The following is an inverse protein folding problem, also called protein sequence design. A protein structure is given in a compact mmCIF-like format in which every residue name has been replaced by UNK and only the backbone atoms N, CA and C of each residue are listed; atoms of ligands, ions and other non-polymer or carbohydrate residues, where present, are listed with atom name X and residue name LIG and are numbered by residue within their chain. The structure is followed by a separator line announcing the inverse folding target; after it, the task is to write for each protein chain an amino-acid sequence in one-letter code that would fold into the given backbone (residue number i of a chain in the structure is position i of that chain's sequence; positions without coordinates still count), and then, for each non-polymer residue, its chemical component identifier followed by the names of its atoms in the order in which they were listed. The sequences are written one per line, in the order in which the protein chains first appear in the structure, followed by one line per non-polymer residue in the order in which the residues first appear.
data_IF_442362663132
#
_entry.id   IF_442362663132
#
_cell.length_a   1.000
_cell.length_b   1.000
_cell.length_c   1.000
_cell.angle_alpha   90.00
_cell.angle_beta   90.00
_cell.angle_gamma   90.00
#
_symmetry.space_group_name_H-M   'P 1'
#
loop_
_entity.id
_entity.type
_entity.pdbx_description
1 polymer ?
#
# COMPACT_ATOMS: atom_id res chain seq x y z
N UNK A 1 -16.18 -26.69 -16.50
CA UNK A 1 -16.53 -25.07 -16.72
C UNK A 1 -17.97 -25.62 -15.46
N UNK A 2 -16.77 -24.72 -14.26
CA UNK A 2 -18.18 -24.53 -12.62
C UNK A 2 -18.04 -23.09 -13.11
N UNK A 3 -19.48 -22.99 -12.89
CA UNK A 3 -20.63 -21.21 -13.33
C UNK A 3 -20.05 -21.05 -11.72
N UNK A 4 -19.11 -19.84 -11.28
CA UNK A 4 -18.91 -18.80 -9.99
C UNK A 4 -20.39 -18.59 -10.16
N UNK A 5 -20.96 -19.03 -8.79
CA UNK A 5 -22.45 -18.75 -8.44
C UNK A 5 -21.99 -17.31 -8.39
N UNK A 6 -22.27 -15.93 -8.65
CA UNK A 6 -22.73 -14.68 -8.48
C UNK A 6 -22.87 -14.28 -6.87
N UNK A 7 -22.52 -14.72 -5.95
CA UNK A 7 -23.06 -14.44 -4.56
C UNK A 7 -22.89 -12.84 -4.30
N UNK A 8 -23.88 -12.24 -4.33
CA UNK A 8 -24.32 -10.88 -4.07
C UNK A 8 -23.84 -10.50 -2.79
N UNK A 9 -23.27 -9.61 -1.96
CA UNK A 9 -22.78 -9.43 -0.95
C UNK A 9 -24.28 -8.96 -0.18
N UNK A 10 -24.79 -10.06 1.02
CA UNK A 10 -26.19 -9.88 1.43
C UNK A 10 -25.96 -9.16 2.50
N UNK A 11 -27.13 -7.50 2.99
CA UNK A 11 -26.75 -6.99 4.26
C UNK A 11 -27.25 -7.46 5.09
N UNK A 12 -26.49 -7.64 6.34
CA UNK A 12 -26.87 -8.16 7.76
C UNK A 12 -28.14 -8.44 8.29
N UNK A 13 -28.67 -9.82 9.04
CA UNK A 13 -30.04 -9.47 9.84
C UNK A 13 -30.20 -8.43 9.98
N UNK A 14 -31.54 -7.76 10.05
CA UNK A 14 -32.26 -6.06 11.06
C UNK A 14 -31.77 -6.67 12.49
N UNK A 15 -31.79 -7.56 12.70
CA UNK A 15 -31.69 -7.62 14.79
C UNK A 15 -30.45 -7.92 15.44
N UNK A 16 -29.39 -7.54 14.61
CA UNK A 16 -28.08 -7.57 14.91
C UNK A 16 -27.42 -5.71 15.59
N UNK A 17 -26.64 -5.45 16.68
CA UNK A 17 -26.58 -4.24 17.10
C UNK A 17 -25.29 -3.85 16.47
N UNK A 18 -25.28 -2.48 16.01
CA UNK A 18 -24.17 -2.00 15.55
C UNK A 18 -22.23 -2.59 14.95
N UNK A 19 -22.15 -3.40 16.20
CA UNK A 19 -20.44 -4.04 15.74
C UNK A 19 -20.76 -5.15 15.95
N UNK A 20 -21.92 -6.41 15.89
CA UNK A 20 -22.22 -7.51 15.58
C UNK A 20 -22.44 -7.42 14.26
N UNK A 21 -23.17 -6.34 13.70
CA UNK A 21 -23.24 -6.05 12.20
C UNK A 21 -22.24 -5.96 11.44
N UNK A 22 -21.44 -5.22 11.96
CA UNK A 22 -19.55 -4.98 11.19
C UNK A 22 -19.38 -6.06 11.10
N UNK A 23 -19.16 -7.16 11.79
CA UNK A 23 -18.08 -8.11 12.05
C UNK A 23 -18.78 -9.26 11.31
N UNK A 24 -20.04 -8.98 11.17
CA UNK A 24 -20.57 -9.88 9.98
C UNK A 24 -20.26 -9.36 9.13
N UNK A 25 -20.47 -8.05 8.30
CA UNK A 25 -20.30 -7.87 6.81
C UNK A 25 -18.97 -7.71 6.09
N UNK A 26 -17.83 -7.58 7.42
CA UNK A 26 -16.32 -7.76 6.76
C UNK A 26 -16.16 -9.14 6.87
N UNK A 27 -16.85 -9.95 7.43
CA UNK A 27 -16.75 -11.66 7.57
C UNK A 27 -16.92 -11.74 6.09
N UNK A 28 -18.43 -11.72 5.62
CA UNK A 28 -18.71 -11.85 4.45
C UNK A 28 -17.98 -11.33 3.28
N UNK A 29 -17.53 -10.18 3.38
CA UNK A 29 -16.43 -9.47 2.57
C UNK A 29 -15.20 -9.62 2.05
N UNK A 30 -14.48 -10.32 3.39
CA UNK A 30 -13.28 -11.16 3.20
C UNK A 30 -13.47 -11.89 2.50
N UNK A 31 -14.35 -13.19 3.18
CA UNK A 31 -14.67 -14.74 2.11
C UNK A 31 -14.67 -14.02 0.49
N UNK A 32 -15.59 -12.91 0.28
CA UNK A 32 -15.95 -12.78 -1.21
C UNK A 32 -14.80 -12.32 -1.88
N UNK A 33 -14.19 -11.44 -1.45
CA UNK A 33 -12.90 -11.13 -2.29
C UNK A 33 -11.34 -11.93 -1.78
N UNK A 34 -11.13 -12.85 -0.68
CA UNK A 34 -10.20 -13.33 -0.97
C UNK A 34 -10.18 -14.82 -1.32
N UNK A 35 -11.90 -15.49 -1.66
CA UNK A 35 -11.74 -16.15 -2.70
C UNK A 35 -11.70 -16.10 -4.24
N UNK A 36 -11.84 -15.07 -4.39
CA UNK A 36 -12.07 -14.60 -5.96
C UNK A 36 -10.34 -14.48 -6.14
N UNK A 37 -9.88 -13.47 -5.12
CA UNK A 37 -8.49 -13.32 -5.07
C UNK A 37 -7.98 -14.49 -5.48
N UNK A 38 -7.81 -15.66 -4.48
CA UNK A 38 -6.90 -16.42 -4.06
C UNK A 38 -6.55 -17.38 -5.45
N UNK A 39 -8.44 -17.63 -6.08
CA UNK A 39 -8.42 -18.45 -7.16
C UNK A 39 -7.76 -18.03 -8.50
N UNK A 40 -8.36 -16.25 -8.87
CA UNK A 40 -7.78 -15.97 -9.49
C UNK A 40 -6.44 -15.60 -10.06
N UNK A 41 -5.01 -15.52 -8.67
CA UNK A 41 -4.14 -16.24 -8.67
C UNK A 41 -3.24 -16.75 -9.02
N UNK A 42 -3.69 -18.14 -8.13
CA UNK A 42 -3.28 -19.39 -8.11
C UNK A 42 -2.50 -19.70 -7.38
N UNK A 43 -2.11 -20.87 -7.27
CA UNK A 43 -1.05 -21.26 -6.14
C UNK A 43 -1.36 -21.43 -4.57
N UNK A 44 -3.15 -21.43 -4.51
CA UNK A 44 -3.19 -21.85 -3.10
C UNK A 44 -4.15 -23.17 -3.12
N UNK A 45 -4.36 -24.02 -2.39
CA UNK A 45 -5.18 -25.29 -2.35
C UNK A 45 -6.49 -24.61 -1.30
N UNK A 46 -7.91 -25.42 -1.44
CA UNK A 46 -8.98 -25.04 -1.17
C UNK A 46 -8.42 -24.99 1.17
N UNK A 47 -7.56 -25.66 1.29
CA UNK A 47 -7.70 -25.56 2.40
C UNK A 47 -6.97 -24.34 3.10
N UNK A 48 -5.71 -24.00 2.13
CA UNK A 48 -5.06 -22.78 2.32
C UNK A 48 -5.46 -21.75 2.49
N UNK A 49 -6.79 -21.32 1.22
CA UNK A 49 -7.85 -20.24 1.01
C UNK A 49 -8.50 -20.26 2.10
N UNK A 50 -9.08 -21.31 2.94
CA UNK A 50 -10.04 -21.50 4.13
C UNK A 50 -9.41 -20.99 4.93
N UNK A 51 -8.41 -21.69 5.71
CA UNK A 51 -7.53 -21.01 6.27
C UNK A 51 -6.72 -18.98 6.68
N UNK A 52 -6.84 -18.60 5.28
CA UNK A 52 -6.65 -17.53 5.44
C UNK A 52 -7.50 -16.88 5.43
N UNK A 53 -8.82 -17.21 4.92
CA UNK A 53 -9.89 -16.52 4.84
C UNK A 53 -10.46 -16.48 6.29
N UNK A 54 -10.40 -17.61 7.65
CA UNK A 54 -11.32 -17.71 8.19
C UNK A 54 -10.07 -17.08 9.77
N UNK A 55 -9.04 -16.58 9.35
CA UNK A 55 -8.00 -15.60 10.01
C UNK A 55 -8.70 -14.79 10.22
N UNK A 56 -9.03 -13.91 8.82
CA UNK A 56 -9.28 -12.40 8.58
C UNK A 56 -10.81 -12.16 9.39
N UNK A 57 -11.48 -13.26 8.93
CA UNK A 57 -13.37 -13.77 10.04
C UNK A 57 -13.01 -13.28 11.24
N UNK A 58 -12.06 -13.85 11.45
CA UNK A 58 -11.47 -13.97 13.60
C UNK A 58 -11.07 -13.23 13.74
N UNK A 59 -10.19 -12.44 13.52
CA UNK A 59 -9.02 -11.46 14.03
C UNK A 59 -8.88 -10.45 13.34
N UNK A 60 -9.62 -9.96 12.12
CA UNK A 60 -9.82 -8.88 11.50
C UNK A 60 -10.71 -8.27 11.35
N UNK A 61 -11.96 -8.77 10.79
CA UNK A 61 -12.93 -8.17 10.50
C UNK A 61 -13.86 -7.34 12.34
N UNK A 62 -13.73 -8.26 13.35
CA UNK A 62 -14.01 -7.53 14.57
C UNK A 62 -13.45 -5.99 14.44
N UNK A 63 -12.65 -5.56 14.01
CA UNK A 63 -12.08 -4.25 14.49
C UNK A 63 -11.27 -3.55 13.00
N UNK A 64 -11.99 -4.06 11.94
CA UNK A 64 -11.58 -3.37 10.81
C UNK A 64 -12.19 -1.88 10.52
N UNK A 65 -13.12 -1.63 10.76
CA UNK A 65 -13.78 -0.27 11.43
C UNK A 65 -15.59 -0.21 11.10
N UNK A 66 -16.50 0.83 10.74
CA UNK A 66 -17.79 1.07 10.34
C UNK A 66 -17.78 0.19 9.23
N UNK A 67 -19.09 -0.41 8.58
CA UNK A 67 -19.88 -0.85 7.51
C UNK A 67 -20.07 0.22 6.17
N UNK A 68 -19.83 0.02 5.16
CA UNK A 68 -20.46 0.92 4.17
C UNK A 68 -21.55 1.76 3.95
N UNK A 69 -22.38 0.54 4.56
CA UNK A 69 -23.81 1.54 5.22
C UNK A 69 -24.11 2.25 6.00
N UNK A 70 -23.22 2.67 6.51
CA UNK A 70 -23.39 3.91 7.43
C UNK A 70 -22.38 5.26 7.11
N UNK A 71 -22.79 6.28 7.00
CA UNK A 71 -22.22 7.31 6.95
C UNK A 71 -20.72 7.48 8.11
N UNK A 72 -19.39 7.88 6.95
CA UNK A 72 -18.59 7.54 7.85
C UNK A 72 -17.66 8.82 6.94
N UNK A 73 -16.82 9.21 7.45
CA UNK A 73 -15.43 10.04 6.85
C UNK A 73 -14.77 9.39 6.29
N UNK A 74 -13.49 10.12 5.07
CA UNK A 74 -13.09 9.32 3.59
C UNK A 74 -11.73 8.08 4.91
N UNK A 75 -11.39 7.21 4.04
CA UNK A 75 -9.90 6.12 4.47
C UNK A 75 -8.39 6.67 3.99
N UNK A 76 -7.53 6.82 4.31
CA UNK A 76 -6.35 6.65 4.14
C UNK A 76 -5.87 6.53 2.33
N UNK A 77 -6.77 5.45 2.43
CA UNK A 77 -6.31 5.20 0.67
C UNK A 77 -6.97 6.22 -0.47
N UNK A 78 -5.67 6.51 -0.79
CA UNK A 78 -5.51 8.06 -2.03
C UNK A 78 -6.65 7.91 -2.55
N UNK A 79 -7.49 6.74 -3.41
CA UNK A 79 -7.71 6.69 -4.30
C UNK A 79 -9.31 6.38 -4.30
N UNK A 80 -9.66 5.55 -3.35
CA UNK A 80 -10.60 5.06 -2.69
C UNK A 80 -11.06 4.74 -1.52
N UNK A 81 -12.07 5.73 -0.65
CA UNK A 81 -12.84 5.70 0.43
C UNK A 81 -12.58 3.88 1.13
N UNK A 82 -11.77 2.87 0.75
CA UNK A 82 -12.20 1.69 1.37
C UNK A 82 -11.26 1.77 2.34
N UNK A 83 -11.48 0.96 3.57
CA UNK A 83 -10.58 0.81 4.65
C UNK A 83 -9.24 -0.63 4.25
N UNK A 84 -9.69 -0.95 2.81
CA UNK A 84 -8.65 -1.98 2.37
C UNK A 84 -8.72 -2.05 0.87
N UNK A 85 -7.73 -2.70 0.51
CA UNK A 85 -6.57 -3.07 -0.95
C UNK A 85 -6.42 -3.91 -0.72
N UNK A 86 -7.23 -5.33 -2.22
CA UNK A 86 -5.97 -6.17 -2.39
C UNK A 86 -4.93 -6.00 -3.57
N UNK A 87 -4.13 -6.52 -3.88
CA UNK A 87 -2.85 -6.39 -4.33
C UNK A 87 -1.90 -7.81 -4.70
N UNK A 88 -1.50 -7.99 -5.91
CA UNK A 88 -1.09 -9.38 -6.70
C UNK A 88 0.17 -8.55 -6.70
N UNK A 89 1.58 -9.43 -6.14
CA UNK A 89 2.95 -9.40 -6.40
C UNK A 89 3.35 -10.40 -7.32
N UNK A 90 4.05 -9.78 -8.58
CA UNK A 90 4.38 -9.79 -9.69
C UNK A 90 5.91 -10.49 -9.45
N UNK A 91 6.35 -11.52 -9.72
CA UNK A 91 7.80 -11.62 -9.76
C UNK A 91 8.51 -12.00 -11.61
N UNK A 92 9.45 -11.82 -11.93
CA UNK A 92 9.83 -12.57 -13.09
C UNK A 92 10.12 -13.97 -12.44
N UNK A 93 10.89 -14.12 -11.35
CA UNK A 93 11.30 -15.48 -10.48
C UNK A 93 10.84 -15.98 -9.90
N UNK A 94 9.12 -15.83 -10.05
CA UNK A 94 8.47 -16.37 -8.71
C UNK A 94 6.79 -16.47 -8.86
N UNK A 95 6.29 -17.41 -8.12
CA UNK A 95 5.27 -17.10 -8.15
C UNK A 95 4.28 -15.84 -7.50
N UNK A 96 3.37 -15.45 -8.45
CA UNK A 96 2.29 -14.63 -7.70
C UNK A 96 1.77 -14.48 -6.47
N UNK A 97 2.20 -13.42 -5.76
CA UNK A 97 1.28 -13.69 -4.19
C UNK A 97 0.19 -12.60 -4.18
N UNK A 98 -0.94 -13.16 -3.72
CA UNK A 98 -2.28 -12.30 -2.82
C UNK A 98 -1.64 -11.50 -1.72
N UNK A 99 -1.99 -10.36 -1.64
CA UNK A 99 -1.89 -9.36 0.05
C UNK A 99 -2.93 -8.79 -0.43
N UNK A 100 -3.29 -8.49 0.78
CA UNK A 100 -4.22 -7.14 1.67
C UNK A 100 -3.96 -6.19 1.93
N UNK A 101 -4.00 -4.75 1.89
CA UNK A 101 -3.35 -3.71 2.80
C UNK A 101 -4.48 -3.19 3.17
N UNK A 102 -4.32 -2.85 4.76
CA UNK A 102 -5.71 -2.12 5.72
C UNK A 102 -5.56 -1.46 6.30
N UNK A 103 -6.43 -0.17 6.31
CA UNK A 103 -6.39 0.65 7.92
C UNK A 103 -7.09 0.16 9.17
N UNK A 104 -6.56 -0.03 10.31
CA UNK A 104 -7.19 0.13 11.53
C UNK A 104 -8.12 0.53 11.59
N UNK A 105 -9.25 0.71 12.44
CA UNK A 105 -9.80 1.87 13.22
C UNK A 105 -11.01 2.82 12.13
N UNK A 106 -11.59 3.60 12.89
CA UNK A 106 -12.78 4.54 12.53
C UNK A 106 -12.06 5.40 11.19
N UNK A 107 -13.06 6.06 10.62
CA UNK A 107 -12.77 6.59 8.93
C UNK A 107 -11.77 7.94 9.28
N UNK A 108 -10.91 8.50 8.92
CA UNK A 108 -10.16 9.75 8.51
C UNK A 108 -11.55 11.22 9.21
N UNK A 109 -12.16 11.08 10.27
CA UNK A 109 -12.94 12.38 10.43
C UNK A 109 -12.50 12.86 12.15
N UNK A 110 -13.56 13.60 12.66
CA UNK A 110 -13.09 13.93 14.23
C UNK A 110 -13.14 12.75 15.18
N UNK A 111 -13.58 11.10 15.03
CA UNK A 111 -13.79 10.89 15.64
C UNK A 111 -12.22 9.98 16.37
N UNK A 112 -11.64 10.37 15.24
CA UNK A 112 -10.00 9.70 15.49
C UNK A 112 -9.09 10.84 16.52
N UNK A 113 -10.15 11.97 17.01
CA UNK A 113 -9.15 12.48 18.33
C UNK A 113 -9.98 12.05 19.50
N UNK A 114 -10.88 11.12 19.29
CA UNK A 114 -11.72 10.98 20.96
C UNK A 114 -10.46 10.72 21.74
N UNK A 115 -10.14 10.72 23.21
CA UNK A 115 -9.54 10.14 24.04
C UNK A 115 -9.28 8.63 23.83
N UNK A 116 -8.37 8.11 24.12
CA UNK A 116 -7.94 6.96 24.06
C UNK A 116 -7.72 5.75 22.57
N UNK A 117 -8.57 6.73 21.31
CA UNK A 117 -8.59 5.99 20.34
C UNK A 117 -7.27 5.61 19.32
N UNK A 118 -6.39 6.35 19.95
CA UNK A 118 -4.99 5.74 19.18
C UNK A 118 -4.42 4.75 19.92
N UNK A 119 -4.66 3.99 21.60
CA UNK A 119 -4.20 3.14 22.10
C UNK A 119 -5.33 2.18 22.09
N UNK A 120 -6.59 2.01 21.99
CA UNK A 120 -7.29 0.72 20.90
C UNK A 120 -7.18 0.83 19.26
N UNK A 121 -6.72 1.22 18.94
CA UNK A 121 -6.07 0.83 17.47
C UNK A 121 -4.78 0.40 17.37
N UNK A 122 -3.86 0.76 18.14
CA UNK A 122 -2.44 0.16 18.71
C UNK A 122 -2.52 -1.16 19.51
N UNK A 123 -3.42 -1.31 20.21
CA UNK A 123 -4.28 -2.93 20.94
C UNK A 123 -4.29 -3.71 19.64
N UNK A 124 -5.46 -2.90 18.78
CA UNK A 124 -6.02 -4.27 17.89
C UNK A 124 -4.97 -4.70 16.63
N UNK A 125 -3.94 -3.37 16.59
CA UNK A 125 -2.76 -3.94 15.44
C UNK A 125 -1.72 -5.25 15.99
N UNK A 126 -1.70 -5.44 17.42
CA UNK A 126 -0.55 -5.72 18.43
C UNK A 126 -1.35 -7.05 18.62
N UNK A 127 -2.44 -7.01 18.73
CA UNK A 127 -3.79 -7.84 19.13
C UNK A 127 -3.35 -9.40 17.90
N UNK A 128 -3.53 -8.29 16.63
CA UNK A 128 -3.65 -9.12 15.10
C UNK A 128 -2.21 -9.37 14.58
N UNK A 129 -1.14 -9.07 15.31
CA UNK A 129 0.31 -9.41 15.17
C UNK A 129 0.32 -10.62 16.00
N UNK A 130 -0.08 -10.72 17.58
CA UNK A 130 -0.11 -11.83 17.75
C UNK A 130 -0.39 -12.99 17.45
N UNK A 131 -1.88 -12.99 17.10
CA UNK A 131 -2.88 -13.83 16.48
C UNK A 131 -2.14 -14.37 15.21
N UNK A 132 -1.41 -13.45 14.30
CA UNK A 132 -0.57 -13.74 13.20
C UNK A 132 0.57 -14.74 13.41
N UNK A 133 1.12 -14.59 14.77
CA UNK A 133 2.36 -15.61 15.37
C UNK A 133 3.38 -14.61 14.56
N UNK A 134 3.19 -13.49 14.48
CA UNK A 134 4.03 -12.06 13.69
C UNK A 134 5.43 -11.19 14.97
N UNK A 135 6.44 -11.79 14.96
CA UNK A 135 7.42 -10.94 15.70
C UNK A 135 7.16 -9.45 15.36
N UNK A 136 6.87 -8.79 17.37
CA UNK A 136 6.46 -7.46 17.59
C UNK A 136 7.71 -6.53 17.84
N UNK A 137 8.28 -7.04 18.04
CA UNK A 137 10.16 -5.96 18.27
C UNK A 137 9.74 -4.80 17.84
N UNK A 138 9.83 -4.72 16.43
CA UNK A 138 10.38 -3.76 15.54
C UNK A 138 8.41 -3.11 15.38
N UNK A 139 7.44 -3.82 15.78
CA UNK A 139 6.21 -3.31 15.65
C UNK A 139 6.13 -2.29 16.71
N UNK A 140 6.53 -2.47 18.07
CA UNK A 140 6.65 -1.92 19.34
C UNK A 140 7.02 -1.04 19.29
N UNK A 141 8.10 -1.22 18.87
CA UNK A 141 9.09 -0.24 18.65
C UNK A 141 8.36 1.50 18.07
N UNK A 142 7.91 1.28 16.40
CA UNK A 142 7.82 2.02 16.00
C UNK A 142 6.04 2.66 16.68
N UNK A 143 5.52 1.62 16.97
CA UNK A 143 3.93 1.85 18.30
C UNK A 143 4.14 3.10 18.69
N UNK A 144 5.28 2.71 20.08
CA UNK A 144 6.44 3.99 20.87
C UNK A 144 6.17 5.41 20.27
N UNK A 145 6.83 5.07 18.96
CA UNK A 145 7.87 6.01 18.52
C UNK A 145 6.65 7.11 17.62
N UNK A 146 6.06 6.67 17.09
CA UNK A 146 5.13 7.39 16.03
C UNK A 146 3.80 7.41 16.62
N UNK A 147 2.69 6.47 17.21
CA UNK A 147 1.41 6.64 17.74
C UNK A 147 1.50 8.07 18.97
N UNK A 148 0.91 9.25 18.50
CA UNK A 148 0.60 10.51 19.35
C UNK A 148 0.02 10.11 20.30
N UNK A 149 0.47 11.01 21.56
CA UNK A 149 -0.34 11.05 23.11
C UNK A 149 -1.58 12.13 22.82
N UNK A 150 -2.61 11.82 23.77
CA UNK A 150 -3.63 12.31 23.56
C UNK A 150 -3.88 13.79 23.21
N UNK A 151 -1.91 14.33 24.16
CA UNK A 151 -1.74 15.59 24.14
C UNK A 151 -1.48 16.38 22.86
N UNK A 152 -0.81 15.51 22.37
CA UNK A 152 0.13 15.74 20.68
C UNK A 152 -1.44 15.49 19.75
N UNK A 153 -2.54 15.09 19.85
CA UNK A 153 -3.26 14.71 18.83
C UNK A 153 -4.21 16.26 19.04
N UNK A 154 -4.46 16.48 20.10
CA UNK A 154 -5.64 17.46 20.22
C UNK A 154 -4.64 19.22 19.92
N UNK A 155 -3.19 18.65 20.41
CA UNK A 155 -2.50 20.09 19.43
C UNK A 155 -2.57 19.86 18.02
N UNK A 156 -2.44 18.99 17.42
CA UNK A 156 -3.11 18.55 15.12
C UNK A 156 -4.36 19.51 15.68
N UNK A 157 -5.10 18.86 16.09
CA UNK A 157 -6.89 18.89 15.67
C UNK A 157 -6.88 20.25 16.57
N UNK A 158 -6.06 20.72 17.18
CA UNK A 158 -6.75 22.41 17.33
C UNK A 158 -6.18 23.71 16.69
N UNK A 159 -4.93 22.83 15.33
CA UNK A 159 -4.69 23.51 14.12
C UNK A 159 -5.48 23.69 13.07
N UNK A 160 -6.29 22.39 12.94
CA UNK A 160 -7.16 22.49 11.97
C UNK A 160 -6.22 21.10 11.19
N UNK A 161 -5.23 20.61 11.99
CA UNK A 161 -4.43 19.33 11.10
C UNK A 161 -5.61 18.74 10.78
N UNK A 162 -4.76 17.70 9.72
CA UNK A 162 -5.57 16.51 9.03
C UNK A 162 -5.70 15.21 9.59
N UNK A 163 -6.72 14.49 9.64
CA UNK A 163 -6.58 13.13 10.30
C UNK A 163 -6.00 12.48 9.51
N UNK A 164 -4.87 11.85 10.16
CA UNK A 164 -4.12 10.50 9.39
C UNK A 164 -4.40 9.29 10.30
N UNK A 165 -4.49 8.46 9.67
CA UNK A 165 -4.72 6.98 10.32
C UNK A 165 -3.38 6.79 11.54
N UNK A 166 -3.49 6.07 12.25
CA UNK A 166 -2.28 5.72 12.98
C UNK A 166 -2.08 5.09 12.87
N UNK A 167 -2.08 3.73 12.17
CA UNK A 167 -1.57 2.37 11.52
C UNK A 167 -2.04 2.34 10.59
N UNK A 168 -1.78 1.22 9.31
CA UNK A 168 -1.96 0.61 8.65
C UNK A 168 -1.21 -0.44 8.66
N UNK A 169 -1.81 -1.79 7.80
CA UNK A 169 -0.94 -3.13 7.53
C UNK A 169 -1.47 -3.92 6.55
N UNK A 170 -0.97 -4.82 6.43
CA UNK A 170 -0.98 -5.91 5.34
C UNK A 170 -0.20 -7.15 5.40
N UNK A 171 -0.99 -8.01 4.82
CA UNK A 171 -0.74 -9.85 5.01
C UNK A 171 0.34 -10.26 3.25
N UNK A 172 1.22 -10.63 3.82
CA UNK A 172 1.47 -11.71 2.28
C UNK A 172 1.16 -12.66 2.65
N UNK A 173 -0.07 -13.16 1.50
CA UNK A 173 -0.55 -14.71 1.89
C UNK A 173 0.52 -15.77 1.08
N UNK A 174 1.34 -16.75 1.91
CA UNK A 174 1.68 -17.82 1.42
C UNK A 174 1.60 -19.18 1.80
N UNK A 175 0.69 -19.84 0.97
CA UNK A 175 0.48 -21.21 1.32
C UNK A 175 -0.42 -20.89 2.83
N UNK A 176 -0.49 -21.61 3.44
CA UNK A 176 -1.05 -21.69 5.03
C UNK A 176 -0.71 -20.61 5.91
N UNK A 177 0.74 -20.05 5.49
CA UNK A 177 1.44 -18.83 6.45
C UNK A 177 1.64 -17.79 5.73
N UNK A 178 1.13 -16.78 6.39
CA UNK A 178 0.88 -15.08 6.46
C UNK A 178 1.93 -14.12 7.08
N UNK A 179 2.60 -13.24 6.04
CA UNK A 179 3.55 -12.38 6.39
C UNK A 179 2.70 -11.37 7.18
N UNK A 180 2.66 -10.71 8.01
CA UNK A 180 2.45 -9.25 8.71
C UNK A 180 3.23 -7.92 8.34
N UNK A 181 2.73 -7.12 8.09
CA UNK A 181 3.38 -5.82 7.84
C UNK A 181 2.69 -4.95 8.54
N UNK A 182 3.54 -3.97 9.08
CA UNK A 182 2.70 -2.91 9.86
C UNK A 182 3.27 -1.25 9.14
N UNK A 183 2.62 -0.43 9.12
CA UNK A 183 2.97 0.66 8.62
C UNK A 183 2.77 2.25 9.22
N UNK A 184 3.25 3.20 9.64
CA UNK A 184 2.63 4.10 10.80
C UNK A 184 3.36 5.78 9.41
N UNK A 185 2.10 6.79 9.38
CA UNK A 185 2.33 7.68 9.47
C UNK A 185 3.63 8.28 9.38
N UNK A 186 4.11 9.46 9.05
CA UNK A 186 5.30 10.18 9.75
C UNK A 186 4.17 11.88 9.41
N UNK A 187 4.02 12.11 10.73
CA UNK A 187 3.43 13.29 11.18
C UNK A 187 4.18 14.19 11.70
N UNK A 188 4.76 15.82 11.20
CA UNK A 188 5.25 16.73 11.98
C UNK A 188 4.33 17.05 13.36
N UNK A 189 5.34 17.14 14.69
CA UNK A 189 4.77 17.42 15.66
C UNK A 189 5.78 18.29 16.46
N UNK A 190 5.66 18.86 17.55
CA UNK A 190 6.57 19.59 18.39
C UNK A 190 7.19 20.13 17.48
N UNK A 191 7.43 20.81 16.07
CA UNK A 191 8.58 21.73 15.80
C UNK A 191 9.08 20.74 14.85
N UNK A 192 9.04 19.84 15.08
CA UNK A 192 9.92 18.89 13.91
C UNK A 192 8.70 18.11 12.78
N UNK A 193 9.53 18.51 11.50
CA UNK A 193 9.46 18.10 10.39
C UNK A 193 9.28 16.21 10.30
N UNK A 194 8.14 16.06 9.18
CA UNK A 194 7.61 14.58 9.25
C UNK A 194 9.26 13.54 8.69
N UNK A 195 10.35 14.13 8.11
CA UNK A 195 10.98 13.62 8.10
C UNK A 195 12.13 13.51 9.54
N UNK A 196 12.48 13.93 10.23
CA UNK A 196 13.27 14.32 11.79
C UNK A 196 11.98 13.33 12.20
N UNK A 197 10.80 13.60 12.13
CA UNK A 197 10.22 12.32 13.52
C UNK A 197 10.68 10.96 12.97
N UNK A 198 10.74 10.70 11.34
CA UNK A 198 10.65 9.23 10.76
C UNK A 198 12.02 8.68 10.76
N UNK A 199 13.46 9.85 10.63
CA UNK A 199 14.62 9.33 10.92
C UNK A 199 15.01 8.72 12.10
N UNK A 200 14.37 9.25 13.03
CA UNK A 200 14.28 9.23 14.71
C UNK A 200 13.48 8.04 15.17
N UNK A 201 12.31 7.56 14.46
CA UNK A 201 11.64 6.66 15.01
C UNK A 201 12.61 5.32 14.16
N UNK A 202 13.35 4.96 13.03
CA UNK A 202 13.92 4.29 12.63
C UNK A 202 15.33 3.70 13.57
N UNK A 203 15.93 4.97 14.30
CA UNK A 203 16.67 5.15 14.94
C UNK A 203 16.23 4.05 16.70
N UNK A 204 14.73 4.26 16.78
CA UNK A 204 14.97 4.07 17.97
C UNK A 204 14.25 2.09 17.83
N UNK A 205 14.28 1.69 17.03
CA UNK A 205 14.25 0.23 16.28
C UNK A 205 15.06 -0.60 17.24
N UNK A 206 14.91 -1.65 17.76
CA UNK A 206 15.51 -2.64 18.60
C UNK A 206 15.53 -4.09 18.07
N UNK A 207 16.09 -4.79 17.69
CA UNK A 207 17.73 -4.82 17.54
C UNK A 207 17.99 -3.99 16.57
N UNK A 208 18.88 -3.35 16.35
CA UNK A 208 19.42 -2.35 15.51
C UNK A 208 20.71 -2.06 15.12
N UNK A 209 20.66 -3.35 13.66
CA UNK A 209 22.12 -3.64 13.26
C UNK A 209 23.03 -2.67 12.68
N UNK A 210 24.06 -2.64 12.63
CA UNK A 210 24.88 -2.20 12.02
C UNK A 210 24.58 -1.65 10.16
N UNK A 211 24.20 -2.49 9.52
CA UNK A 211 23.66 -2.28 8.45
C UNK A 211 22.57 -1.36 8.29
N UNK A 212 21.55 -1.42 9.06
CA UNK A 212 20.32 -0.89 9.78
C UNK A 212 21.20 0.77 9.58
N UNK A 213 21.81 0.88 10.32
CA UNK A 213 22.37 2.60 10.59
C UNK A 213 23.24 2.92 9.15
N UNK A 214 23.75 1.92 8.43
CA UNK A 214 24.92 2.19 7.26
C UNK A 214 23.49 2.94 6.16
N UNK A 215 22.51 1.77 5.93
CA UNK A 215 21.41 2.08 4.86
C UNK A 215 20.48 3.59 5.28
N UNK A 216 20.60 4.06 6.26
CA UNK A 216 19.68 4.82 7.18
C UNK A 216 20.77 6.17 6.47
N UNK A 217 21.75 6.00 7.06
CA UNK A 217 22.91 7.36 6.51
C UNK A 217 22.77 8.13 5.36
N UNK A 218 22.68 6.90 4.28
CA UNK A 218 22.05 7.01 2.92
C UNK A 218 20.80 7.54 2.74
N UNK A 219 19.80 7.24 3.28
CA UNK A 219 18.84 7.54 3.27
C UNK A 219 18.84 9.26 3.85
N UNK A 220 19.69 9.68 4.83
CA UNK A 220 19.73 10.54 5.56
C UNK A 220 20.45 11.63 4.90
N UNK A 221 21.71 11.35 4.23
CA UNK A 221 22.16 12.23 3.14
C UNK A 221 21.58 13.04 2.06
N UNK A 222 20.89 11.61 1.62
CA UNK A 222 20.23 12.00 0.07
C UNK A 222 18.91 13.26 0.80
N UNK A 223 18.10 12.86 1.76
CA UNK A 223 17.48 13.71 2.37
C UNK A 223 17.78 15.26 2.68
N UNK A 224 19.04 15.02 3.19
CA UNK A 224 19.80 16.77 3.61
C UNK A 224 20.23 17.63 1.48
N UNK A 225 19.62 18.07 1.53
CA UNK A 225 19.17 18.80 0.10
C UNK A 225 19.33 18.44 -0.94
N UNK A 226 18.13 17.45 -0.98
CA UNK A 226 17.86 16.75 -1.99
C UNK A 226 16.95 17.77 -3.00
N UNK A 227 17.37 17.63 -4.89
CA UNK A 227 16.97 18.65 -5.48
C UNK A 227 15.10 18.20 -5.77
N UNK A 228 14.61 17.28 -5.28
CA UNK A 228 12.89 16.93 -5.53
C UNK A 228 12.22 17.29 -4.58
N UNK A 229 12.67 17.86 -3.44
CA UNK A 229 12.34 18.07 -1.87
C UNK A 229 11.75 17.09 -1.29
N UNK A 230 12.09 15.28 -1.43
CA UNK A 230 11.49 14.45 -1.35
C UNK A 230 11.55 14.03 0.21
N UNK A 231 10.53 13.74 0.69
CA UNK A 231 10.37 13.57 2.43
C UNK A 231 9.82 12.15 2.74
N UNK A 232 9.90 12.24 4.55
CA UNK A 232 9.70 10.54 4.58
C UNK A 232 7.64 11.26 4.66
N UNK A 233 7.13 10.33 4.38
CA UNK A 233 5.58 10.82 5.20
C UNK A 233 4.80 9.21 5.40
N UNK A 234 5.62 8.17 5.24
CA UNK A 234 5.18 6.75 5.94
C UNK A 234 6.33 5.90 6.60
N UNK A 235 6.31 5.28 7.53
CA UNK A 235 7.74 3.96 7.42
C UNK A 235 6.46 2.56 7.82
N UNK A 236 7.12 1.90 7.07
CA UNK A 236 6.65 0.18 7.52
C UNK A 236 7.50 -0.47 7.71
N UNK A 237 7.67 -1.98 8.41
CA UNK A 237 8.14 -2.94 8.99
C UNK A 237 7.63 -4.05 8.39
N UNK A 238 8.07 -4.90 8.18
CA UNK A 238 8.00 -6.31 8.38
C UNK A 238 8.33 -7.41 9.89
N UNK A 239 6.90 -7.85 10.06
CA UNK A 239 6.46 -7.93 11.38
C UNK A 239 7.53 -9.42 11.70
N UNK A 240 8.34 -9.87 11.33
CA UNK A 240 9.45 -10.75 11.15
C UNK A 240 10.48 -10.78 12.23
N UNK A 241 11.42 -12.12 12.28
CA UNK A 241 12.25 -11.25 13.02
C UNK A 241 13.35 -10.40 12.50
N UNK A 242 13.65 -9.76 13.18
CA UNK A 242 14.58 -8.39 12.65
C UNK A 242 15.96 -8.89 11.72
N UNK A 243 16.59 -9.55 12.19
CA UNK A 243 17.42 -10.91 10.81
C UNK A 243 17.13 -10.78 9.84
N UNK A 244 15.63 -11.04 9.70
CA UNK A 244 15.02 -11.18 8.55
C UNK A 244 14.55 -10.21 7.73
N UNK A 245 14.03 -9.07 8.85
CA UNK A 245 12.93 -8.37 8.67
C UNK A 245 13.09 -7.02 7.88
N UNK A 246 13.12 -6.30 7.32
CA UNK A 246 12.77 -4.69 6.23
C UNK A 246 12.39 -3.75 7.00
N UNK A 247 12.90 -2.86 7.40
CA UNK A 247 12.71 -1.63 7.33
C UNK A 247 12.04 -0.73 5.86
N UNK A 248 10.99 -0.31 5.69
CA UNK A 248 10.71 1.11 4.63
C UNK A 248 10.19 1.86 5.13
N UNK A 249 11.18 2.81 4.42
CA UNK A 249 10.90 4.53 4.43
C UNK A 249 10.49 5.21 3.06
N UNK A 250 8.99 5.55 3.15
CA UNK A 250 8.23 5.82 2.18
C UNK A 250 8.79 7.27 2.31
N UNK A 251 8.98 7.74 0.89
CA UNK A 251 9.22 8.86 0.26
C UNK A 251 8.18 9.48 -0.99
N UNK A 252 7.71 10.75 -0.40
CA UNK A 252 6.98 11.12 -1.34
C UNK A 252 7.69 12.10 -1.96
N UNK A 253 7.21 12.33 -3.50
CA UNK A 253 7.94 13.58 -4.47
C UNK A 253 6.72 14.10 -5.22
N UNK A 254 7.05 15.82 -5.52
CA UNK A 254 5.85 16.23 -6.15
C UNK A 254 6.26 16.61 -7.79
N UNK A 255 6.84 15.53 -8.24
CA UNK A 255 7.30 15.24 -9.94
C UNK A 255 6.98 13.67 -10.20
N UNK A 256 6.43 13.64 -11.10
CA UNK A 256 6.40 12.36 -12.33
C UNK A 256 7.68 12.30 -13.25
N UNK A 257 8.43 13.48 -13.05
CA UNK A 257 9.68 13.54 -14.00
C UNK A 257 10.52 12.21 -14.29
N UNK A 258 10.79 11.84 -15.27
CA UNK A 258 12.12 10.71 -15.45
C UNK A 258 13.20 11.09 -14.37
N UNK A 259 13.95 11.80 -14.56
CA UNK A 259 14.74 12.90 -14.08
C UNK A 259 15.06 12.72 -12.31
N UNK A 260 13.50 13.02 -11.72
CA UNK A 260 13.16 13.24 -10.34
C UNK A 260 13.17 10.90 -9.94
N UNK A 261 12.08 10.79 -10.94
CA UNK A 261 12.68 9.51 -10.74
C UNK A 261 14.20 8.21 -10.52
N UNK A 262 14.80 8.59 -11.53
CA UNK A 262 16.31 8.33 -11.15
C UNK A 262 16.77 9.08 -10.42
N UNK A 263 17.10 10.12 -9.97
CA UNK A 263 17.18 11.04 -8.67
C UNK A 263 16.99 10.14 -7.75
N UNK A 264 15.94 9.98 -6.99
CA UNK A 264 15.05 9.22 -6.08
C UNK A 264 15.83 7.65 -6.29
N UNK A 265 15.92 7.05 -6.84
CA UNK A 265 15.99 5.36 -7.24
C UNK A 265 17.29 5.32 -6.79
N UNK A 266 18.01 6.34 -7.17
CA UNK A 266 19.63 6.19 -7.12
C UNK A 266 19.98 6.93 -5.61
N UNK A 267 19.13 7.56 -5.04
CA UNK A 267 19.30 8.19 -3.62
C UNK A 267 20.34 9.66 -4.02
N UNK A 268 19.90 9.77 -5.15
CA UNK A 268 20.84 11.32 -5.93
C UNK A 268 22.06 10.64 -6.21
N UNK A 269 22.13 10.07 -6.74
CA UNK A 269 23.81 9.17 -7.14
C UNK A 269 24.31 8.64 -6.39
N UNK A 270 23.91 8.17 -4.78
CA UNK A 270 24.46 7.53 -4.19
C UNK A 270 24.64 6.10 -4.19
N UNK A 271 23.30 5.14 -4.67
CA UNK A 271 23.28 3.73 -5.19
C UNK A 271 24.38 3.76 -6.48
N UNK A 272 25.40 3.67 -6.31
CA UNK A 272 26.04 2.87 -7.46
C UNK A 272 26.45 1.59 -8.31
N UNK A 273 26.04 0.51 -7.02
CA UNK A 273 26.42 -0.55 -7.52
C UNK A 273 25.36 -1.12 -8.80
N UNK A 274 25.52 -2.45 -9.54
CA UNK A 274 25.17 -3.53 -10.18
C UNK A 274 23.91 -3.43 -10.57
N UNK A 275 23.27 -3.82 -9.16
CA UNK A 275 21.80 -4.01 -9.26
C UNK A 275 21.03 -2.65 -9.17
N UNK A 276 21.62 -1.44 -8.02
CA UNK A 276 20.68 -0.28 -8.19
C UNK A 276 20.75 0.03 -9.92
N UNK A 277 21.85 0.42 -10.62
CA UNK A 277 21.75 0.46 -11.68
C UNK A 277 21.03 0.38 -12.64
N UNK A 278 21.03 -1.22 -12.49
CA UNK A 278 20.20 -1.97 -13.17
C UNK A 278 18.48 -1.73 -12.93
N UNK A 279 18.37 -1.52 -11.87
CA UNK A 279 17.01 -0.97 -11.92
C UNK A 279 16.10 -0.15 -12.60
N UNK A 280 17.61 0.82 -12.38
CA UNK A 280 16.99 2.36 -13.01
C UNK A 280 16.70 1.46 -14.53
N UNK A 281 17.89 0.90 -15.35
CA UNK A 281 17.69 0.69 -16.91
C UNK A 281 16.78 -0.11 -17.12
N UNK A 282 15.85 -1.04 -16.37
CA UNK A 282 14.95 -1.69 -16.49
C UNK A 282 13.58 -0.61 -16.23
N UNK A 283 13.61 0.19 -15.29
CA UNK A 283 12.76 0.96 -15.08
C UNK A 283 11.99 2.00 -16.21
N UNK A 284 13.21 2.50 -17.03
CA UNK A 284 13.23 3.51 -18.09
C UNK A 284 12.21 2.67 -19.23
N UNK A 285 12.78 1.63 -19.51
CA UNK A 285 12.06 0.82 -20.24
C UNK A 285 11.05 1.06 -20.34
N UNK A 286 10.05 0.71 -18.96
CA UNK A 286 8.66 0.83 -18.77
C UNK A 286 7.95 2.32 -18.45
N UNK A 287 8.88 3.26 -17.69
CA UNK A 287 8.38 4.41 -16.77
C UNK A 287 7.69 4.99 -17.72
N UNK A 288 7.81 5.36 -18.87
CA UNK A 288 7.10 6.33 -20.33
C UNK A 288 5.37 6.02 -20.36
N UNK A 289 5.01 4.15 -20.05
CA UNK A 289 3.89 3.48 -19.64
C UNK A 289 3.30 3.52 -18.47
N UNK A 290 3.85 3.75 -17.16
CA UNK A 290 3.28 3.66 -15.91
C UNK A 290 2.68 5.81 -15.95
N UNK A 291 2.94 6.23 -16.65
CA UNK A 291 2.91 7.87 -16.98
C UNK A 291 1.34 7.93 -17.86
N UNK A 292 1.52 6.53 -18.71
CA UNK A 292 0.75 6.75 -20.13
C UNK A 292 0.93 7.78 -20.77
N UNK A 293 1.88 7.55 -21.74
CA UNK A 293 2.65 8.45 -22.47
C UNK A 293 4.20 7.91 -23.05
N UNK A 294 3.17 6.91 -24.01
CA UNK A 294 3.58 6.11 -24.73
C UNK A 294 4.78 6.20 -25.58
N UNK A 295 4.80 7.61 -26.28
CA UNK A 295 6.41 8.11 -27.40
C UNK A 295 7.05 8.72 -26.00
N UNK A 296 7.38 8.71 -25.31
CA UNK A 296 8.45 9.45 -24.12
C UNK A 296 7.94 11.02 -24.23
N UNK A 297 8.60 11.32 -23.89
CA UNK A 297 8.65 12.93 -23.43
C UNK A 297 10.33 13.48 -23.28
N UNK A 298 10.57 14.71 -22.43
CA UNK A 298 11.04 15.16 -22.17
C UNK A 298 11.44 15.20 -20.52
N UNK A 299 12.43 14.69 -20.45
CA UNK A 299 13.08 13.75 -18.93
C UNK A 299 12.68 14.76 -17.51
N UNK A 300 12.52 16.14 -17.80
CA UNK A 300 12.37 16.76 -16.89
C UNK A 300 10.85 17.28 -16.77
N UNK A 301 9.91 16.89 -17.65
CA UNK A 301 8.32 17.33 -17.26
C UNK A 301 7.95 16.55 -16.48
N UNK A 302 6.66 16.83 -15.97
CA UNK A 302 5.97 16.42 -14.98
C UNK A 302 4.62 16.14 -15.75
N UNK A 303 4.17 15.05 -15.79
CA UNK A 303 2.57 15.23 -16.41
C UNK A 303 1.35 15.26 -15.21
N UNK A 304 1.03 16.29 -15.50
CA UNK A 304 -0.30 16.93 -14.57
C UNK A 304 -0.60 16.32 -14.00
N UNK A 305 -1.13 16.27 -12.65
CA UNK A 305 -2.23 15.12 -11.95
C UNK A 305 -3.91 15.44 -12.44
N UNK A 306 -4.34 14.38 -12.83
CA UNK A 306 -5.67 13.73 -13.24
C UNK A 306 -6.73 14.66 -12.24
N UNK A 307 -6.29 14.36 -10.73
CA UNK A 307 -6.86 14.46 -9.77
C UNK A 307 -6.03 15.61 -8.92
N UNK A 308 -6.89 17.01 -9.12
CA UNK A 308 -6.19 18.13 -8.26
C UNK A 308 -6.07 18.26 -7.02
N UNK A 309 -6.76 17.60 -6.04
CA UNK A 309 -6.78 17.21 -4.54
C UNK A 309 -6.96 16.36 -4.40
N UNK A 310 -6.01 15.30 -4.92
CA UNK A 310 -5.86 13.68 -5.36
C UNK A 310 -4.70 13.61 -3.36
N UNK A 311 -4.52 12.42 -2.61
CA UNK A 311 -3.87 12.08 -1.91
C UNK A 311 -2.65 11.81 -2.52
N UNK A 312 -1.13 12.12 -2.47
CA UNK A 312 0.17 11.72 -3.12
C UNK A 312 0.45 12.00 -4.43
N UNK A 313 0.44 13.97 -4.65
CA UNK A 313 0.73 14.24 -6.05
C UNK A 313 2.44 14.02 -6.46
N UNK A 314 2.18 13.31 -7.59
CA UNK A 314 3.43 13.01 -8.12
C UNK A 314 4.07 12.07 -7.77
N UNK A 315 4.87 11.38 -7.25
CA UNK A 315 5.93 9.51 -7.21
C UNK A 315 5.39 9.32 -5.45
N UNK A 316 5.45 8.24 -4.94
CA UNK A 316 6.23 7.99 -4.10
C UNK A 316 7.44 6.50 -4.23
N UNK A 317 7.99 6.21 -3.18
CA UNK A 317 8.86 5.59 -3.73
C UNK A 317 9.37 4.86 -2.34
N UNK A 318 9.71 3.71 -1.80
CA UNK A 318 9.83 2.90 -1.01
C UNK A 318 11.56 2.46 -0.32
N UNK A 319 11.90 3.11 0.25
CA UNK A 319 13.63 2.84 0.39
C UNK A 319 13.43 1.05 1.36
N UNK A 320 13.83 0.68 1.18
CA UNK A 320 13.82 -0.93 1.95
C UNK A 320 15.52 -1.62 2.66
N UNK A 321 15.78 -1.06 4.09
CA UNK A 321 16.86 -1.86 4.43
C UNK A 321 16.43 -2.95 5.03
N UNK A 322 17.38 -3.74 5.08
CA UNK A 322 17.67 -4.92 6.10
C UNK A 322 18.87 -4.86 6.63
N UNK A 323 19.18 -5.98 7.92
CA UNK A 323 19.79 -6.53 8.64
C UNK A 323 20.95 -6.95 8.00
N UNK A 324 20.65 -7.14 6.91
CA UNK A 324 21.98 -7.79 5.77
C UNK A 324 22.62 -7.47 5.02
N UNK A 325 22.22 -6.35 4.77
CA UNK A 325 23.00 -5.39 3.17
C UNK A 325 22.78 -3.74 3.77
N UNK A 326 23.84 -3.42 3.94
CA UNK A 326 24.40 -1.98 4.21
C UNK A 326 23.67 -0.84 2.61
N UNK A 327 23.53 -1.52 1.70
CA UNK A 327 22.64 -0.73 0.45
C UNK A 327 20.93 -0.89 -0.07
N UNK A 328 20.39 -0.01 0.40
CA UNK A 328 19.26 -0.08 0.52
C UNK A 328 18.19 -0.68 -0.78
N UNK A 329 17.21 -1.10 -0.70
CA UNK A 329 16.78 -2.06 -2.23
C UNK A 329 15.69 -0.66 -2.25
N UNK A 330 15.38 -0.16 -3.77
CA UNK A 330 14.86 0.88 -4.02
C UNK A 330 13.07 0.22 -4.82
N UNK A 331 12.40 0.89 -4.49
CA UNK A 331 10.64 0.65 -4.78
C UNK A 331 10.18 2.07 -5.43
N UNK A 332 9.16 2.21 -6.73
CA UNK A 332 8.77 2.99 -7.11
C UNK A 332 7.25 2.56 -7.38
N UNK A 333 6.34 3.96 -6.42
CA UNK A 333 5.27 3.34 -7.09
C UNK A 333 4.58 4.95 -7.90
N UNK A 334 3.88 4.53 -8.74
CA UNK A 334 3.29 5.22 -9.84
C UNK A 334 1.92 4.54 -9.78
N UNK A 335 1.26 6.12 -9.00
CA UNK A 335 -0.65 6.00 -9.35
C UNK A 335 -0.77 6.08 -10.58
N UNK A 336 -1.41 4.86 -11.35
CA UNK A 336 -1.55 4.80 -12.23
C UNK A 336 -3.64 6.12 -12.61
N UNK A 337 -3.84 5.96 -12.17
CA UNK A 337 -4.89 6.40 -11.54
C UNK A 337 -4.93 8.41 -12.11
N UNK A 338 -4.06 8.67 -11.25
CA UNK A 338 -3.32 10.37 -11.65
C UNK A 338 -3.14 10.48 -13.36
N UNK A 339 -2.52 9.43 -13.80
CA UNK A 339 -1.95 9.54 -15.10
C UNK A 339 -2.89 8.74 -16.57
N UNK A 340 -2.89 7.56 -16.49
CA UNK A 340 -4.26 7.02 -17.02
C UNK A 340 -5.23 7.79 -17.92
N UNK A 341 -5.02 8.36 -19.34
CA UNK A 341 -6.38 9.26 -19.77
C UNK A 341 -7.52 8.20 -19.63
N UNK A 342 -7.71 6.87 -19.63
CA UNK A 342 -8.65 5.99 -19.42
C UNK A 342 -8.40 4.59 -18.90
N UNK A 343 -9.03 4.06 -17.78
CA UNK A 343 -8.91 2.83 -17.45
C UNK A 343 -8.82 1.92 -18.37
N UNK A 344 -9.21 1.76 -19.65
CA UNK A 344 -8.47 0.91 -20.66
C UNK A 344 -7.16 0.82 -20.85
N UNK A 345 -6.71 2.54 -21.60
CA UNK A 345 -5.35 2.70 -21.33
C UNK A 345 -4.62 2.32 -20.05
N UNK A 346 -5.13 2.58 -18.91
CA UNK A 346 -4.99 1.77 -18.01
C UNK A 346 -4.05 0.00 -18.20
N UNK A 347 -5.47 -0.51 -17.90
CA UNK A 347 -5.13 -1.68 -18.74
C UNK A 347 -3.89 -2.38 -19.94
N UNK A 348 -4.19 -1.57 -21.07
CA UNK A 348 -3.23 -1.89 -21.87
C UNK A 348 -1.75 -1.74 -21.39
N UNK A 349 -1.80 -0.44 -20.82
CA UNK A 349 -0.16 -0.33 -20.59
C UNK A 349 0.42 -1.03 -19.41
N UNK A 350 -0.80 -2.27 -18.71
CA UNK A 350 -0.07 -2.92 -17.51
C UNK A 350 0.48 -4.04 -18.77
N UNK A 351 -0.43 -4.72 -19.95
CA UNK A 351 0.04 -5.18 -21.13
C UNK A 351 1.24 -5.30 -21.22
N UNK A 352 1.68 -3.85 -21.58
CA UNK A 352 2.86 -3.30 -22.23
C UNK A 352 3.81 -3.52 -21.36
N UNK A 353 3.74 -3.19 -20.08
CA UNK A 353 4.71 -3.02 -19.18
C UNK A 353 5.02 -4.24 -18.69
N UNK A 354 4.16 -5.32 -18.56
CA UNK A 354 4.42 -6.57 -17.93
C UNK A 354 5.30 -7.39 -19.68
N UNK A 355 4.71 -6.86 -20.35
CA UNK A 355 5.70 -7.57 -21.19
C UNK A 355 6.58 -7.44 -21.28
N UNK A 356 7.41 -5.96 -21.53
CA UNK A 356 8.46 -5.69 -21.51
C UNK A 356 9.42 -5.89 -20.16
N UNK A 357 8.95 -6.44 -19.41
CA UNK A 357 9.20 -7.24 -18.09
C UNK A 357 9.26 -8.37 -17.69
N UNK A 358 9.05 -9.19 -18.89
CA UNK A 358 9.22 -10.43 -19.72
C UNK A 358 8.21 -11.28 -18.42
N UNK A 359 7.31 -10.66 -17.90
CA UNK A 359 6.42 -11.48 -17.32
C UNK A 359 5.05 -12.26 -17.98
N UNK A 360 5.09 -13.74 -17.58
CA UNK A 360 3.83 -14.33 -18.10
C UNK A 360 2.41 -13.78 -18.12
N UNK A 361 1.94 -13.15 -17.29
CA UNK A 361 1.12 -12.58 -17.29
C UNK A 361 0.14 -11.55 -18.26
N UNK A 362 1.31 -10.88 -18.97
CA UNK A 362 0.91 -10.13 -19.80
C UNK A 362 0.60 -10.96 -21.51
N UNK A 363 0.52 -12.26 -21.37
CA UNK A 363 -0.28 -12.83 -22.21
C UNK A 363 -0.86 -14.01 -21.85
N UNK A 364 -0.76 -14.59 -20.92
CA UNK A 364 -1.42 -16.04 -20.50
C UNK A 364 -3.07 -15.70 -20.13
N UNK A 365 -3.64 -14.75 -20.14
CA UNK A 365 -4.80 -14.14 -19.80
C UNK A 365 -5.25 -13.81 -18.16
N UNK A 366 -4.25 -13.97 -17.36
CA UNK A 366 -4.75 -14.05 -15.42
C UNK A 366 -4.36 -13.02 -15.17
N UNK A 367 -4.34 -11.68 -15.88
CA UNK A 367 -4.05 -10.49 -15.34
C UNK A 367 -5.64 -9.81 -15.66
N UNK A 368 -6.25 -10.47 -16.82
CA UNK A 368 -7.51 -10.32 -16.68
C UNK A 368 -8.35 -11.09 -16.17
N UNK A 369 -8.25 -12.31 -15.90
CA UNK A 369 -9.18 -13.19 -15.08
C UNK A 369 -8.89 -12.96 -13.32
N UNK A 370 -7.73 -12.13 -13.28
CA UNK A 370 -7.96 -11.36 -11.87
C UNK A 370 -8.60 -10.52 -11.73
N UNK A 371 -8.00 -9.09 -12.65
CA UNK A 371 -9.03 -7.94 -13.07
C UNK A 371 -10.88 -7.99 -12.55
N UNK A 372 -11.05 -9.21 -13.47
CA UNK A 372 -12.35 -9.48 -13.06
C UNK A 372 -12.93 -9.96 -11.87
N UNK A 373 -12.42 -10.99 -11.69
CA UNK A 373 -12.61 -11.87 -10.45
C UNK A 373 -12.48 -10.60 -8.90
N UNK A 374 -11.84 -9.37 -8.90
CA UNK A 374 -11.43 -8.34 -8.17
C UNK A 374 -12.56 -7.36 -7.86
N UNK A 375 -12.78 -7.21 -9.06
CA UNK A 375 -13.64 -6.12 -9.82
C UNK A 375 -15.15 -6.53 -10.15
N UNK A 376 -15.46 -7.42 -10.14
CA UNK A 376 -16.68 -7.82 -10.05
C UNK A 376 -17.44 -7.71 -11.60
N UNK A 377 -16.65 -8.02 -12.80
CA UNK A 377 -17.07 -7.44 -14.16
C UNK A 377 -16.81 -6.37 -14.62
N UNK A 378 -16.32 -5.19 -13.81
CA UNK A 378 -15.38 -4.28 -14.07
C UNK A 378 -13.67 -3.61 -14.03
N UNK A 379 -13.68 -4.16 -15.22
CA UNK A 379 -12.62 -4.45 -15.25
C UNK A 379 -11.47 -3.30 -14.86
N UNK A 380 -12.12 -1.75 -15.05
CA UNK A 380 -11.46 -0.31 -14.97
C UNK A 380 -11.68 0.03 -13.03
N UNK A 381 -12.27 -0.61 -12.68
CA UNK A 381 -12.46 -0.34 -10.68
C UNK A 381 -11.07 -1.25 -10.58
N UNK A 382 -9.92 -0.14 -9.80
CA UNK A 382 -9.33 -0.72 -9.06
C UNK A 382 -7.83 -0.88 -9.22
N UNK A 383 -7.09 -0.16 -10.39
CA UNK A 383 -5.98 0.27 -11.15
C UNK A 383 -5.34 1.67 -10.12
N UNK A 384 -5.17 1.48 -8.63
CA UNK A 384 -4.57 2.45 -8.40
C UNK A 384 -3.70 3.13 -8.44
N UNK A 385 -2.49 2.12 -8.39
CA UNK A 385 -1.26 2.00 -8.15
C UNK A 385 -0.72 1.02 -9.09
N UNK A 386 0.40 1.24 -9.75
CA UNK A 386 1.51 0.15 -10.18
C UNK A 386 3.34 0.92 -9.56
N UNK A 387 3.64 -0.79 -9.24
CA UNK A 387 4.58 -0.18 -8.32
C UNK A 387 6.06 -0.93 -9.36
N UNK A 388 7.12 -0.75 -9.31
CA UNK A 388 8.21 -1.65 -9.72
C UNK A 388 9.58 -1.20 -8.81
N UNK A 389 10.36 -2.29 -8.51
CA UNK A 389 11.41 -2.68 -8.03
C UNK A 389 12.49 -3.86 -8.65
N UNK A 390 13.37 -4.05 -8.48
CA UNK A 390 14.84 -5.02 -9.25
C UNK A 390 15.08 -5.59 -7.93
N UNK A 391 15.76 -6.85 -7.98
CA UNK A 391 16.46 -7.65 -7.18
C UNK A 391 16.84 -8.79 -8.23
N UNK A 392 18.62 -9.37 -8.19
CA UNK A 392 18.85 -10.86 -9.18
C UNK A 392 17.51 -12.04 -8.58
N UNK A 393 17.57 -12.14 -7.10
CA UNK A 393 16.89 -13.24 -6.68
C UNK A 393 15.13 -13.41 -7.65
N UNK A 394 14.31 -12.38 -7.45
CA UNK A 394 13.21 -11.70 -7.99
C UNK A 394 13.09 -11.63 -9.23
N UNK A 395 14.01 -10.56 -9.74
CA UNK A 395 14.07 -9.84 -10.92
C UNK A 395 13.09 -8.96 -11.10
N UNK A 396 12.39 -8.61 -12.50
CA UNK A 396 11.61 -7.49 -12.45
C UNK A 396 10.47 -7.75 -11.23
N UNK A 397 9.87 -6.90 -10.17
CA UNK A 397 9.01 -6.90 -9.32
C UNK A 397 7.88 -5.99 -9.37
N UNK A 398 6.88 -6.24 -9.58
CA UNK A 398 5.38 -5.49 -9.80
C UNK A 398 4.24 -5.83 -8.98
N UNK A 399 3.81 -4.88 -7.70
CA UNK A 399 2.35 -5.04 -7.24
C UNK A 399 1.58 -3.93 -8.45
N UNK A 400 0.12 -4.81 -8.66
CA UNK A 400 -0.95 -4.48 -9.00
C UNK A 400 -1.90 -4.35 -8.05
N UNK A 401 -2.43 -3.37 -7.38
CA UNK A 401 -3.27 -3.01 -6.51
C UNK A 401 -4.96 -3.01 -7.20
N UNK A 402 -5.78 -3.56 -6.49
CA UNK A 402 -6.67 -3.75 -6.91
C UNK A 402 -7.82 -3.13 -6.16
N UNK A 403 -8.92 -2.29 -6.14
CA UNK A 403 -9.99 -1.70 -4.91
C UNK A 403 -11.22 -2.73 -5.35
N UNK A 404 -11.70 -3.57 -4.57
CA UNK A 404 -12.82 -3.95 -4.50
C UNK A 404 -14.06 -3.56 -4.40
N UNK A 405 -14.93 -3.28 -4.76
CA UNK A 405 -16.28 -2.58 -4.57
C UNK A 405 -17.13 -2.24 -2.77
N UNK A 406 -17.34 -1.74 -2.24
CA UNK A 406 -17.77 -1.76 -0.73
C UNK A 406 -18.95 -1.27 -0.17
N UNK A 407 -19.53 -0.52 -1.04
CA UNK A 407 -20.87 0.35 -1.25
C UNK A 407 -21.94 0.06 0.37
N UNK A 408 -22.07 1.47 0.57
CA UNK A 408 -23.56 2.36 0.23
C UNK A 408 -23.31 3.40 -0.68
N UNK A 409 -23.82 2.86 -1.99
CA UNK A 409 -23.55 3.28 -3.30
C UNK A 409 -22.58 4.06 -3.73
N UNK A 410 -21.80 3.77 -4.24
CA UNK A 410 -20.14 4.90 -4.75
C UNK A 410 -20.45 6.04 -4.00
N UNK A 411 -20.81 5.93 -2.59
CA UNK A 411 -21.18 7.51 -2.36
C UNK A 411 -19.76 8.30 -2.25
N UNK A 412 -20.03 9.67 -3.52
CA UNK A 412 -21.11 9.71 -4.34
C UNK A 412 -19.99 9.79 -5.69
N UNK A 413 -20.59 8.58 -6.77
CA UNK A 413 -19.56 8.26 -7.57
C UNK A 413 -18.15 9.56 -7.96
N UNK A 414 -17.19 9.76 -7.46
CA UNK A 414 -16.03 10.47 -8.56
C UNK A 414 -16.84 11.86 -8.57
N UNK A 415 -17.71 12.06 -7.74
CA UNK A 415 -18.29 13.24 -7.52
C UNK A 415 -17.67 15.10 -7.87
N UNK A 416 -16.13 14.77 -8.85
CA UNK A 416 -16.03 15.54 -9.98
C UNK A 416 -15.38 15.34 -11.18
N UNK A 417 -15.32 13.47 -11.11
CA UNK A 417 -14.52 13.60 -12.42
C UNK A 417 -15.83 13.61 -13.40
N UNK A 418 -15.85 14.77 -14.05
CA UNK A 418 -16.37 14.54 -15.63
C UNK A 418 -15.17 13.30 -16.14
N UNK A 419 -15.98 12.41 -15.93
CA UNK A 419 -14.89 10.91 -17.32
C UNK A 419 -15.90 11.60 -18.81
N UNK A 420 -16.93 12.63 -18.90
CA UNK A 420 -17.10 12.89 -20.26
C UNK A 420 -16.28 13.89 -20.61
N UNK A 421 -15.48 13.58 -21.60
CA UNK A 421 -15.61 13.90 -23.27
C UNK A 421 -15.07 16.00 -23.21
N UNK A 422 -14.01 16.15 -23.25
CA UNK A 422 -13.01 16.71 -24.13
C UNK A 422 -11.96 16.16 -24.71
#
# INVERSE_FOLDING_TARGET
MSTASSQTITVPPENAVGGEKATDYWSHYFTSVLTRLFSSVGGYTPSEQQAQIDFMRKHVAPVIGPVPAEPYGLFNMPYIPAPLEASVNLTTNGQPKARIWMNLGKPLDQSRFEPQAAERDSENLLSIARASRADTRWLECLTKAMILTSAQLEAVRARGGPAWPYSLFCFDFTGMDRTMRAYFPAVPRGGRSRTEVGLDAVKSLEPFAPNLQAGLNLVQSYLNGNRYKAAIHLLGVDCLDPEQARVKIYLDVNSNSWNAARDVMTLGGRLTDAISLKAVDVLQSVYHLMRDEPEGGDEDWSKPNAIADGSFPGQQFSVEITAKSSIPEMKIYVPLVQYAGSPQRAEENMYHILRKLGHQWASNGKLKETMMAVGESETVRGLGVITFSYSEKKGSYSSIYFAPPTDYVDKVAIEGRSLSVV
#
